data_IF_891638299018
#
_entry.id   IF_891638299018
#
_cell.length_a   1.000
_cell.length_b   1.000
_cell.length_c   1.000
_cell.angle_alpha   90.00
_cell.angle_beta   90.00
_cell.angle_gamma   90.00
#
_symmetry.space_group_name_H-M   'P 1'
#
loop_
_entity.id
_entity.type
_entity.pdbx_description
1 polymer ?
#
# COMPACT_ATOMS: atom_id res chain seq x y z
N UNK A 1 1.67 8.92 8.44
CA UNK A 1 2.68 8.75 7.53
C UNK A 1 3.50 9.10 8.23
N UNK A 2 5.28 9.31 8.39
CA UNK A 2 6.14 9.32 9.26
C UNK A 2 7.54 9.19 8.60
N UNK A 3 8.83 9.60 8.66
CA UNK A 3 10.05 8.66 8.07
C UNK A 3 10.16 7.59 8.45
N UNK A 4 10.73 6.88 7.87
CA UNK A 4 11.54 5.43 8.19
C UNK A 4 10.43 4.68 7.81
N UNK A 5 10.98 3.19 7.97
CA UNK A 5 9.85 1.75 7.47
C UNK A 5 9.18 1.32 9.05
N UNK A 6 8.76 2.00 10.14
CA UNK A 6 7.98 1.40 10.93
C UNK A 6 6.16 1.57 10.86
N UNK A 7 5.77 0.37 9.89
CA UNK A 7 4.93 0.18 9.71
C UNK A 7 4.03 0.13 10.62
N UNK A 8 4.25 -0.71 11.86
CA UNK A 8 3.69 -0.98 12.51
C UNK A 8 3.32 -0.18 13.64
N UNK A 9 3.81 0.96 14.07
CA UNK A 9 3.65 2.33 14.51
C UNK A 9 2.68 3.42 13.05
N UNK A 10 2.75 3.52 12.67
CA UNK A 10 1.88 4.34 11.71
C UNK A 10 0.37 3.24 11.41
N UNK A 11 0.56 2.28 11.28
CA UNK A 11 -1.01 0.97 11.44
C UNK A 11 -1.36 1.57 12.73
N UNK A 12 -0.57 1.10 13.95
CA UNK A 12 -1.40 1.75 15.22
C UNK A 12 -1.76 3.32 15.48
N UNK A 13 -1.83 4.20 15.22
CA UNK A 13 -1.66 5.92 15.28
C UNK A 13 -2.89 5.40 13.62
N UNK A 14 -3.28 5.33 12.73
CA UNK A 14 -4.41 5.37 11.77
C UNK A 14 -5.68 4.55 12.93
N UNK A 15 -5.47 3.34 13.23
CA UNK A 15 -6.30 2.80 13.99
C UNK A 15 -7.01 3.36 14.87
N UNK A 16 -6.23 3.80 15.92
CA UNK A 16 -6.43 5.16 16.92
C UNK A 16 -7.47 5.66 16.39
N UNK A 17 -6.80 6.53 15.72
CA UNK A 17 -8.03 8.21 14.55
C UNK A 17 -8.80 7.68 14.37
N UNK A 18 -8.75 6.44 13.37
CA UNK A 18 -10.52 6.11 12.99
C UNK A 18 -11.43 5.22 13.60
N UNK A 19 -10.80 4.22 14.85
CA UNK A 19 -11.97 4.17 16.16
C UNK A 19 -12.52 5.75 16.81
N UNK A 20 -11.17 6.66 17.30
CA UNK A 20 -11.86 7.78 17.82
C UNK A 20 -12.62 7.96 16.96
N UNK A 21 -13.00 8.47 15.62
CA UNK A 21 -13.97 9.45 14.63
C UNK A 21 -15.44 8.06 14.70
N UNK A 22 -14.97 7.28 15.02
CA UNK A 22 -16.62 6.36 14.46
C UNK A 22 -17.37 6.44 15.85
N UNK A 23 -16.47 6.76 16.91
CA UNK A 23 -17.10 7.23 18.18
C UNK A 23 -18.36 8.37 17.98
N UNK A 24 -17.87 8.55 17.19
CA UNK A 24 -18.85 10.33 16.48
C UNK A 24 -19.48 9.96 15.53
N UNK A 25 -19.09 9.64 14.60
CA UNK A 25 -19.85 9.79 12.88
C UNK A 25 -19.68 7.88 12.50
N UNK A 26 -20.71 7.51 12.45
CA UNK A 26 -21.04 6.25 12.10
C UNK A 26 -20.55 6.17 10.69
N UNK A 27 -19.75 5.10 10.73
CA UNK A 27 -19.43 5.17 9.02
C UNK A 27 -20.29 4.26 8.46
N UNK A 28 -20.45 4.11 6.85
CA UNK A 28 -21.38 3.16 6.28
C UNK A 28 -20.43 2.01 5.44
N UNK A 29 -21.07 0.73 5.76
CA UNK A 29 -20.80 -0.27 5.44
C UNK A 29 -21.71 -1.16 4.38
N UNK A 30 -21.34 -1.97 3.72
CA UNK A 30 -22.24 -2.97 2.95
C UNK A 30 -21.34 -4.01 3.05
N UNK A 31 -22.85 -5.40 3.04
CA UNK A 31 -21.85 -6.63 3.64
C UNK A 31 -21.35 -7.35 2.38
N UNK A 32 -21.45 -6.82 1.41
CA UNK A 32 -20.44 -7.26 0.05
C UNK A 32 -19.33 -6.41 -0.22
N UNK A 33 -19.93 -5.41 -0.29
CA UNK A 33 -18.90 -4.34 -0.80
C UNK A 33 -17.80 -3.60 0.38
N UNK A 34 -18.07 -3.78 1.65
CA UNK A 34 -17.33 -3.67 2.91
C UNK A 34 -17.88 -1.96 3.46
N UNK A 35 -16.45 -1.19 3.61
CA UNK A 35 -16.40 0.11 3.76
C UNK A 35 -17.05 0.99 2.17
N UNK A 36 -18.04 2.01 2.32
CA UNK A 36 -18.62 2.67 1.14
C UNK A 36 -17.30 4.23 0.94
N UNK A 37 -17.00 4.01 0.01
CA UNK A 37 -16.11 4.97 -0.59
C UNK A 37 -16.86 5.93 -1.81
N UNK A 38 -16.67 6.99 -2.27
CA UNK A 38 -17.29 7.96 -3.05
C UNK A 38 -16.72 7.14 -5.23
N UNK A 39 -15.42 6.72 -4.57
CA UNK A 39 -14.53 5.82 -6.10
C UNK A 39 -15.00 4.59 -5.96
N UNK A 40 -15.36 3.66 -7.01
CA UNK A 40 -15.46 2.28 -6.52
C UNK A 40 -14.44 1.65 -6.54
N UNK A 41 -13.06 2.08 -6.93
CA UNK A 41 -11.65 1.30 -6.61
C UNK A 41 -11.44 1.56 -5.26
N UNK A 42 -11.90 1.83 -3.98
CA UNK A 42 -11.15 2.05 -3.06
C UNK A 42 -12.39 1.41 -1.84
N UNK A 43 -13.42 0.75 -2.61
CA UNK A 43 -14.51 -0.03 -1.30
C UNK A 43 -13.65 -1.47 -0.86
N UNK A 44 -14.14 -2.08 0.09
CA UNK A 44 -13.86 -3.07 1.11
C UNK A 44 -13.11 -2.61 1.87
N UNK A 45 -11.75 -2.79 2.43
CA UNK A 45 -11.14 -2.07 3.74
C UNK A 45 -10.75 -0.50 3.59
N UNK A 46 -10.95 -0.16 1.91
CA UNK A 46 -9.98 1.29 1.89
C UNK A 46 -8.86 1.50 2.08
N UNK A 47 -8.17 0.39 2.96
CA UNK A 47 -7.00 0.37 3.05
C UNK A 47 -5.72 0.67 1.97
N UNK A 48 -4.98 1.71 2.01
CA UNK A 48 -3.93 1.91 1.10
C UNK A 48 -2.87 2.30 2.15
N UNK A 49 -1.57 1.20 2.23
CA UNK A 49 -0.65 0.67 2.68
C UNK A 49 0.27 1.04 2.22
N UNK A 50 1.38 1.93 2.38
CA UNK A 50 2.24 2.10 0.84
C UNK A 50 4.22 2.97 1.56
N UNK A 51 4.98 2.04 1.37
CA UNK A 51 6.42 3.28 1.24
C UNK A 51 6.63 3.69 0.01
N UNK A 52 7.76 5.03 0.47
CA UNK A 52 8.54 5.67 -0.42
C UNK A 52 10.12 4.74 -0.61
N UNK A 53 10.28 3.58 -1.30
CA UNK A 53 11.23 3.19 -1.24
C UNK A 53 12.18 3.43 -1.95
N UNK A 54 13.46 3.58 -2.22
CA UNK A 54 14.34 3.31 -3.31
C UNK A 54 15.06 2.09 -3.58
N UNK A 55 15.16 1.73 -5.20
CA UNK A 55 15.30 0.51 -5.97
C UNK A 55 15.87 0.37 -7.13
N UNK A 56 16.56 1.40 -7.18
CA UNK A 56 17.74 1.49 -8.40
C UNK A 56 18.41 0.15 -9.11
N UNK A 57 18.30 -1.16 -8.78
CA UNK A 57 18.65 -2.25 -9.41
C UNK A 57 17.40 -3.02 -9.61
N UNK A 58 16.54 -2.95 -8.37
CA UNK A 58 15.37 -3.92 -9.28
C UNK A 58 14.43 -3.23 -10.25
N UNK A 59 14.48 -2.05 -10.00
CA UNK A 59 13.58 -1.51 -10.92
C UNK A 59 14.19 -1.28 -12.19
N UNK A 60 15.19 -1.18 -12.54
CA UNK A 60 16.08 -1.22 -13.57
C UNK A 60 15.27 -2.60 -14.90
N UNK A 61 15.29 -3.50 -14.09
CA UNK A 61 15.06 -5.17 -14.61
C UNK A 61 13.70 -5.01 -15.56
N UNK A 62 13.44 -5.59 -16.57
CA UNK A 62 11.98 -5.49 -17.39
C UNK A 62 11.15 -6.40 -16.86
N UNK A 63 11.49 -6.96 -16.35
CA UNK A 63 10.87 -8.20 -15.14
C UNK A 63 9.99 -7.23 -14.16
N UNK A 64 10.89 -5.69 -13.44
CA UNK A 64 9.93 -5.06 -12.25
C UNK A 64 8.75 -5.48 -11.95
N UNK A 65 8.07 -4.96 -13.18
CA UNK A 65 6.49 -4.38 -13.10
C UNK A 65 5.73 -5.99 -12.75
N UNK A 66 6.32 -6.72 -13.36
CA UNK A 66 5.57 -8.28 -13.61
C UNK A 66 5.65 -8.82 -11.67
N UNK A 67 7.20 -8.74 -11.58
CA UNK A 67 7.51 -9.04 -10.40
C UNK A 67 6.29 -8.32 -8.97
N UNK A 68 6.54 -7.37 -9.23
CA UNK A 68 5.50 -6.70 -8.52
C UNK A 68 3.86 -6.64 -8.32
N UNK A 69 3.33 -6.73 -9.65
CA UNK A 69 2.12 -7.26 -9.96
C UNK A 69 1.78 -8.94 -9.04
N UNK A 70 2.88 -9.80 -9.14
CA UNK A 70 2.67 -11.12 -9.06
C UNK A 70 2.63 -11.48 -7.30
N UNK A 71 3.40 -10.09 -7.08
CA UNK A 71 3.45 -9.59 -5.87
C UNK A 71 1.97 -9.42 -5.21
N UNK A 72 1.38 -8.68 -5.88
CA UNK A 72 -0.13 -8.17 -6.05
C UNK A 72 0.55 -6.37 -5.01
N UNK A 73 1.22 -5.74 -5.54
CA UNK A 73 2.16 -4.78 -5.21
C UNK A 73 1.54 -3.60 -6.36
N UNK A 74 1.35 -2.50 -6.21
CA UNK A 74 0.62 -1.24 -6.85
C UNK A 74 2.10 -0.59 -7.42
N UNK A 75 2.55 -0.14 -8.17
CA UNK A 75 3.49 0.32 -7.96
C UNK A 75 2.89 2.11 -8.72
N UNK A 76 3.74 3.07 -7.95
CA UNK A 76 3.90 4.64 -8.65
C UNK A 76 4.97 5.35 -8.98
N UNK A 77 4.98 6.43 -9.38
CA UNK A 77 5.99 7.45 -9.21
C UNK A 77 5.94 8.31 -8.16
N UNK A 78 6.96 9.05 -7.73
CA UNK A 78 6.69 10.16 -5.80
C UNK A 78 5.70 10.87 -6.52
N UNK A 79 5.44 11.77 -7.38
CA UNK A 79 4.59 12.94 -7.70
C UNK A 79 3.23 12.47 -7.86
N UNK A 80 3.35 11.17 -8.01
CA UNK A 80 1.38 10.95 -8.15
C UNK A 80 1.44 9.28 -9.05
N UNK A 81 -0.25 9.67 -9.79
CA UNK A 81 -0.43 8.25 -10.53
C UNK A 81 -0.08 8.04 -11.71
N UNK A 82 0.68 9.49 -12.52
CA UNK A 82 0.96 9.56 -13.62
C UNK A 82 2.54 10.28 -13.49
N UNK A 83 3.28 10.34 -12.45
CA UNK A 83 4.55 10.77 -12.73
C UNK A 83 6.01 9.71 -13.06
N UNK A 84 6.68 10.04 -13.65
CA UNK A 84 8.14 9.22 -14.19
C UNK A 84 8.78 9.24 -12.55
N UNK A 85 9.72 8.21 -12.10
CA UNK A 85 10.25 8.58 -11.17
C UNK A 85 11.83 8.77 -11.22
N UNK A 86 12.09 9.88 -10.48
CA UNK A 86 13.57 10.68 -10.46
C UNK A 86 13.68 9.69 -9.44
N UNK A 87 15.38 8.58 -10.38
CA UNK A 87 16.37 8.52 -8.88
C UNK A 87 16.03 6.93 -8.44
N UNK A 88 14.84 6.21 -9.20
CA UNK A 88 14.77 4.62 -8.72
C UNK A 88 13.71 4.93 -7.47
N UNK A 89 12.81 5.86 -6.57
CA UNK A 89 12.27 5.73 -5.64
C UNK A 89 11.00 5.59 -6.38
N UNK A 90 10.11 4.74 -5.75
CA UNK A 90 8.75 4.26 -5.92
C UNK A 90 7.92 4.25 -4.50
N UNK A 91 6.75 4.45 -5.34
CA UNK A 91 5.50 4.32 -4.40
C UNK A 91 5.06 3.29 -4.57
N UNK A 92 5.21 2.03 -3.44
CA UNK A 92 4.91 0.81 -3.75
C UNK A 92 3.71 0.86 -2.23
N UNK A 93 2.35 0.00 -3.12
CA UNK A 93 0.79 -0.20 -1.81
C UNK A 93 0.51 -1.59 -2.30
N UNK A 94 -0.24 -2.01 -1.65
CA UNK A 94 -1.06 -2.85 -1.48
C UNK A 94 -1.94 -2.70 -2.72
N UNK A 95 -2.05 -3.47 -3.62
CA UNK A 95 -3.20 -3.61 -4.60
C UNK A 95 -4.46 -3.47 -4.79
N UNK A 96 -4.89 -4.66 -3.53
CA UNK A 96 -6.13 -5.07 -3.50
C UNK A 96 -6.99 -4.41 -2.20
N UNK A 97 -8.29 -4.12 -2.63
CA UNK A 97 -8.88 -3.10 -1.42
C UNK A 97 -10.22 -3.86 -1.01
N UNK A 98 -10.87 -4.94 -1.70
CA UNK A 98 -11.96 -5.27 -1.58
C UNK A 98 -11.23 -7.17 -1.81
N UNK A 99 -12.62 -7.66 -0.60
CA UNK A 99 -12.07 -9.42 -0.60
C UNK A 99 -11.43 -9.80 0.32
N UNK A 100 -10.41 -8.72 1.20
CA UNK A 100 -9.35 -9.12 2.36
C UNK A 100 -9.62 -7.85 3.11
N UNK A 101 -9.37 -8.74 4.54
CA UNK A 101 -8.97 -7.69 5.83
C UNK A 101 -8.31 -6.81 5.78
N UNK A 102 -8.48 -5.80 6.59
CA UNK A 102 -7.44 -4.35 6.66
C UNK A 102 -6.05 -5.23 7.28
N UNK A 103 -5.89 -6.30 7.74
CA UNK A 103 -4.69 -6.84 8.06
C UNK A 103 -4.10 -7.40 6.88
N UNK A 104 -4.54 -8.01 6.52
CA UNK A 104 -4.24 -9.14 4.50
C UNK A 104 -3.57 -7.77 3.97
N UNK A 105 -4.31 -6.79 3.88
CA UNK A 105 -3.90 -5.31 3.09
C UNK A 105 -2.88 -5.12 3.44
N UNK A 106 -2.35 -4.57 4.52
CA UNK A 106 -1.38 -4.12 5.22
C UNK A 106 -0.17 -5.59 5.30
N UNK A 107 -0.52 -6.24 5.59
CA UNK A 107 0.26 -7.84 5.73
C UNK A 107 1.28 -7.99 4.03
N UNK A 108 -0.03 -8.08 3.25
CA UNK A 108 0.34 -7.64 1.96
C UNK A 108 1.45 -6.95 1.25
N UNK A 109 1.34 -5.42 1.44
CA UNK A 109 2.19 -4.41 1.34
C UNK A 109 3.85 -5.08 1.97
N UNK A 110 3.50 -5.06 2.98
CA UNK A 110 4.39 -5.11 4.23
C UNK A 110 5.76 -6.57 3.77
N UNK A 111 5.04 -7.58 3.33
CA UNK A 111 5.67 -8.90 2.71
C UNK A 111 6.14 -8.52 1.55
N UNK A 112 5.67 -8.33 0.77
CA UNK A 112 6.05 -7.59 -0.77
C UNK A 112 7.39 -6.76 -0.49
N UNK A 113 6.65 -5.69 0.32
CA UNK A 113 8.00 -4.59 0.36
C UNK A 113 9.74 -5.38 0.75
N UNK A 114 9.40 -6.30 1.93
CA UNK A 114 10.54 -6.89 2.31
C UNK A 114 11.14 -7.96 1.18
N UNK A 115 10.61 -8.50 0.47
CA UNK A 115 10.93 -9.01 -0.64
C UNK A 115 11.55 -8.39 -1.51
N UNK A 116 11.11 -6.89 -2.21
CA UNK A 116 11.43 -5.97 -3.13
C UNK A 116 13.40 -5.71 -2.14
N UNK A 117 13.37 -5.57 -0.89
CA UNK A 117 14.60 -4.85 0.03
C UNK A 117 15.16 -5.90 -0.55
N UNK A 118 15.03 -7.64 -0.20
CA UNK A 118 15.80 -8.70 -0.65
C UNK A 118 16.48 -8.98 -2.14
N UNK A 119 15.48 -8.48 -3.18
CA UNK A 119 15.97 -8.49 -4.64
C UNK A 119 16.65 -7.07 -4.50
N UNK A 120 16.69 -6.15 -4.25
CA UNK A 120 17.23 -5.29 -4.74
C UNK A 120 18.91 -5.34 -4.15
N UNK A 121 18.81 -5.95 -2.52
CA UNK A 121 20.33 -6.34 -1.97
C UNK A 121 20.95 -7.35 -3.15
N UNK A 122 20.24 -8.32 -3.39
CA UNK A 122 20.68 -9.54 -4.51
C UNK A 122 20.81 -8.68 -6.07
N UNK A 123 20.34 -7.90 -6.21
CA UNK A 123 20.95 -7.39 -7.93
C UNK A 123 21.95 -6.45 -7.57
#
# INVERSE_FOLDING_TARGET
MQNGGNVGQVLERLIKGVKAIETKVPFSRDDRLGWLTFCPSNLGTTVRASVHIKLPKISAKPDFKKICDEMKLQIRGIHGEHSETEGGVYDISNKARLGLTEFEAVKQMYDGVKKLIELEKAA
#
